data_IF_678514008736
#
_entry.id   IF_678514008736
#
_cell.length_a   1.000
_cell.length_b   1.000
_cell.length_c   1.000
_cell.angle_alpha   90.00
_cell.angle_beta   90.00
_cell.angle_gamma   90.00
#
_symmetry.space_group_name_H-M   'P 1'
#
loop_
_entity.id
_entity.type
_entity.pdbx_description
1 polymer ?
#
# COMPACT_ATOMS: atom_id res chain seq x y z
N UNK A 1 14.60 56.67 58.26
CA UNK A 1 14.83 56.63 56.57
C UNK A 1 15.25 55.07 56.78
N UNK A 2 14.10 54.36 55.90
CA UNK A 2 14.13 53.20 55.43
C UNK A 2 13.35 53.25 54.09
N UNK A 3 13.96 53.07 52.59
CA UNK A 3 13.82 52.60 51.44
C UNK A 3 13.13 51.42 50.74
N UNK A 4 12.16 51.27 50.77
CA UNK A 4 11.44 49.98 50.43
C UNK A 4 11.47 50.11 48.97
N UNK A 5 12.24 49.13 48.36
CA UNK A 5 12.44 48.06 46.83
C UNK A 5 11.22 47.67 47.04
N UNK A 6 10.57 47.89 45.67
CA UNK A 6 9.83 47.16 44.93
C UNK A 6 10.22 46.43 44.14
N UNK A 7 10.37 45.12 43.92
CA UNK A 7 10.54 44.26 42.75
C UNK A 7 9.59 43.89 42.27
N UNK A 8 9.31 44.49 40.97
CA UNK A 8 8.22 44.28 39.98
C UNK A 8 8.28 43.28 39.28
N UNK A 9 8.86 41.88 39.52
CA UNK A 9 8.39 40.77 38.53
C UNK A 9 7.74 40.81 37.20
N UNK A 10 7.81 41.48 36.45
CA UNK A 10 6.98 41.14 34.66
C UNK A 10 7.09 39.82 34.57
N UNK A 11 6.49 39.32 34.63
CA UNK A 11 6.40 37.87 33.77
C UNK A 11 5.56 38.29 32.39
N UNK A 12 6.80 38.15 31.56
CA UNK A 12 6.05 37.79 29.70
C UNK A 12 5.44 37.01 30.21
N UNK A 13 4.32 37.12 29.82
CA UNK A 13 3.91 35.58 29.58
C UNK A 13 3.44 35.60 27.56
N UNK A 14 4.54 34.62 27.07
CA UNK A 14 4.39 34.52 25.57
C UNK A 14 3.86 33.32 25.44
N UNK A 15 2.39 34.09 25.16
CA UNK A 15 1.03 33.19 24.50
C UNK A 15 1.61 33.06 22.90
N UNK A 16 2.35 31.70 22.88
CA UNK A 16 2.55 30.64 22.14
C UNK A 16 1.25 30.44 21.61
N UNK A 17 0.24 31.26 20.38
CA UNK A 17 -0.65 30.94 19.82
C UNK A 17 -0.05 30.10 19.09
N UNK A 18 -0.56 28.84 19.29
CA UNK A 18 -0.16 27.83 18.24
C UNK A 18 -0.81 27.75 16.91
N UNK A 19 -0.90 28.89 15.91
CA UNK A 19 -1.39 28.37 15.10
C UNK A 19 -1.46 26.82 14.24
N UNK A 20 -3.06 26.68 14.95
CA UNK A 20 -2.94 25.36 14.10
C UNK A 20 -3.17 25.13 13.25
N UNK A 21 -2.53 24.49 12.24
CA UNK A 21 -2.02 24.29 10.61
C UNK A 21 -3.69 24.21 10.07
N UNK A 22 -3.54 25.42 9.35
CA UNK A 22 -4.98 24.63 7.94
C UNK A 22 -4.42 23.33 7.60
N UNK A 23 -5.63 22.27 8.11
CA UNK A 23 -4.95 21.03 7.69
C UNK A 23 -4.72 20.96 6.12
N UNK A 24 -5.55 21.92 5.35
CA UNK A 24 -5.30 21.70 3.71
C UNK A 24 -3.64 22.24 3.41
N UNK A 25 -3.25 22.52 4.42
CA UNK A 25 -1.61 23.15 4.19
C UNK A 25 -0.97 22.27 4.79
N UNK A 26 -1.46 21.42 5.10
CA UNK A 26 0.25 20.60 5.66
C UNK A 26 0.73 19.98 4.60
N UNK A 27 0.04 19.58 3.66
CA UNK A 27 0.58 18.66 1.91
C UNK A 27 1.66 18.99 1.80
N UNK A 28 2.24 20.62 1.68
CA UNK A 28 3.46 21.19 0.74
C UNK A 28 4.74 20.46 1.84
N UNK A 29 4.34 20.61 3.10
CA UNK A 29 4.82 20.14 4.39
C UNK A 29 4.95 19.00 4.03
N UNK A 30 4.63 18.12 3.70
CA UNK A 30 4.36 16.48 3.95
C UNK A 30 5.39 16.06 2.72
N UNK A 31 4.83 16.69 1.26
CA UNK A 31 5.58 16.94 -0.11
C UNK A 31 7.09 17.18 0.23
N UNK A 32 7.59 18.31 0.90
CA UNK A 32 9.08 18.27 1.26
C UNK A 32 9.60 17.58 1.82
N UNK A 33 8.85 16.46 2.94
CA UNK A 33 9.36 15.60 3.76
C UNK A 33 9.65 14.86 2.80
N UNK A 34 8.90 14.10 1.88
CA UNK A 34 9.17 13.09 0.80
C UNK A 34 10.22 13.06 0.01
N UNK A 35 10.56 14.42 -0.72
CA UNK A 35 11.41 14.56 -1.36
C UNK A 35 12.35 15.46 -1.00
N UNK A 36 12.81 15.45 0.20
CA UNK A 36 14.23 15.39 1.18
C UNK A 36 14.83 13.95 1.00
N UNK A 37 13.97 12.95 0.93
CA UNK A 37 14.72 11.59 1.45
C UNK A 37 15.45 11.65 0.09
N UNK A 38 16.68 10.66 0.22
CA UNK A 38 18.22 10.35 -0.64
C UNK A 38 17.17 9.83 -1.97
N UNK A 39 16.05 8.58 -1.84
CA UNK A 39 16.24 8.01 -2.65
C UNK A 39 14.78 8.60 -3.65
N UNK A 40 14.43 9.59 -3.06
CA UNK A 40 13.59 10.53 -3.78
C UNK A 40 14.02 11.64 -4.48
N UNK A 41 15.44 11.92 -4.73
CA UNK A 41 16.18 13.30 -5.50
C UNK A 41 15.92 13.51 -6.48
N UNK A 42 15.62 12.49 -7.58
CA UNK A 42 14.92 13.40 -8.77
C UNK A 42 13.41 13.96 -8.77
N UNK A 43 12.64 14.20 -7.59
CA UNK A 43 11.63 14.65 -7.15
C UNK A 43 11.51 15.86 -6.55
N UNK A 44 12.78 16.29 -6.34
CA UNK A 44 13.23 17.74 -5.59
C UNK A 44 11.82 19.00 -5.74
N UNK A 45 11.54 18.73 -7.07
CA UNK A 45 10.74 19.90 -7.92
C UNK A 45 9.26 19.68 -7.65
N UNK A 46 8.98 18.60 -7.12
CA UNK A 46 7.67 18.21 -7.31
C UNK A 46 6.77 19.08 -6.75
N UNK A 47 5.25 19.44 -6.93
CA UNK A 47 4.25 20.30 -6.79
C UNK A 47 3.23 19.66 -6.21
N UNK A 48 2.07 20.16 -5.44
CA UNK A 48 0.76 19.35 -5.63
C UNK A 48 -0.12 20.13 -6.09
N UNK A 49 -1.31 19.47 -6.96
CA UNK A 49 -2.45 20.35 -7.99
C UNK A 49 -3.38 19.46 -7.07
N UNK A 50 -4.84 20.24 -7.33
CA UNK A 50 -5.91 19.89 -7.11
C UNK A 50 -5.95 19.38 -5.60
N UNK A 51 -5.45 20.15 -4.58
CA UNK A 51 -5.66 19.99 -3.42
C UNK A 51 -6.87 20.22 -3.01
N UNK A 52 -7.96 18.86 -2.44
CA UNK A 52 -9.30 19.07 -2.32
C UNK A 52 -9.47 17.84 -1.11
N UNK A 53 -10.95 18.00 -0.17
CA UNK A 53 -10.88 17.60 0.78
C UNK A 53 -11.73 16.53 -0.15
N UNK A 54 -11.97 15.12 0.23
CA UNK A 54 -12.60 14.05 0.16
C UNK A 54 -13.31 13.25 0.90
N UNK A 55 -14.78 13.12 0.75
CA UNK A 55 -15.09 11.81 2.03
C UNK A 55 -15.51 10.98 1.22
N UNK A 56 -15.46 9.53 1.27
CA UNK A 56 -16.08 8.57 1.35
C UNK A 56 -17.66 8.68 0.48
N UNK A 57 -17.71 8.25 -0.74
CA UNK A 57 -18.82 8.10 -1.19
C UNK A 57 -20.15 7.73 -0.25
N UNK A 58 -20.86 8.39 0.04
CA UNK A 58 -21.86 8.29 1.28
C UNK A 58 -23.18 6.87 0.91
N UNK A 59 -23.00 6.78 0.03
CA UNK A 59 -24.16 5.35 -0.51
C UNK A 59 -23.11 4.00 -1.17
N UNK A 60 -21.87 3.94 -1.06
CA UNK A 60 -20.99 3.14 -1.07
C UNK A 60 -22.15 1.62 -0.46
N UNK A 61 -21.71 0.34 -1.15
CA UNK A 61 -22.61 -1.23 -0.94
C UNK A 61 -21.96 -1.61 0.28
N UNK A 62 -20.64 -0.81 0.27
CA UNK A 62 -19.49 -1.92 1.37
C UNK A 62 -18.77 -0.66 2.11
N UNK A 63 -19.18 0.26 2.78
CA UNK A 63 -18.58 1.48 3.40
C UNK A 63 -17.54 1.10 4.69
N UNK A 64 -16.26 1.28 4.14
CA UNK A 64 -15.55 1.28 5.24
C UNK A 64 -15.22 2.46 6.07
N UNK A 65 -16.36 3.20 6.40
CA UNK A 65 -16.52 4.63 7.13
C UNK A 65 -15.85 5.31 7.24
N UNK A 66 -14.47 5.54 6.93
CA UNK A 66 -13.00 6.29 7.08
C UNK A 66 -13.53 7.49 6.44
N UNK A 67 -12.37 8.11 7.76
CA UNK A 67 -12.75 9.88 7.61
C UNK A 67 -11.98 10.11 6.50
N UNK A 68 -12.80 11.55 6.50
CA UNK A 68 -12.19 12.59 5.02
C UNK A 68 -10.72 12.72 5.10
N UNK A 69 -10.08 12.77 4.12
CA UNK A 69 -9.54 13.16 3.92
C UNK A 69 -8.89 14.03 2.71
N UNK A 70 -7.63 15.14 2.98
CA UNK A 70 -7.10 15.74 1.64
C UNK A 70 -6.65 15.04 0.83
N UNK A 71 -6.66 15.37 -0.17
CA UNK A 71 -6.17 14.56 -1.55
C UNK A 71 -5.28 15.76 -2.53
N UNK A 72 -4.01 14.99 -3.07
CA UNK A 72 -3.89 16.11 -4.31
C UNK A 72 -3.02 15.13 -5.08
N UNK A 73 -2.84 15.33 -6.29
CA UNK A 73 -1.87 15.60 -7.52
C UNK A 73 -0.63 15.74 -7.23
N UNK A 74 0.22 14.64 -6.95
CA UNK A 74 2.17 15.22 -6.97
C UNK A 74 2.39 15.53 -8.29
N UNK A 75 2.77 16.71 -9.23
CA UNK A 75 3.38 16.93 -10.38
C UNK A 75 4.73 16.68 -10.47
N UNK A 76 5.40 15.97 -11.14
CA UNK A 76 6.54 15.42 -11.22
C UNK A 76 7.86 15.68 -12.32
N UNK A 77 9.06 15.48 -12.31
CA UNK A 77 9.47 15.59 -13.01
C UNK A 77 9.19 15.00 -14.92
N UNK A 78 9.74 15.55 -16.08
CA UNK A 78 9.17 14.55 -17.25
C UNK A 78 8.08 14.13 -17.08
N UNK A 79 6.80 15.18 -16.43
CA UNK A 79 5.85 14.38 -16.81
C UNK A 79 5.06 13.20 -15.79
N UNK A 80 5.91 12.76 -15.03
CA UNK A 80 5.05 12.06 -14.03
C UNK A 80 4.39 12.53 -13.10
N UNK A 81 3.71 11.47 -12.40
CA UNK A 81 2.72 11.93 -11.65
C UNK A 81 3.04 10.93 -10.25
N UNK A 82 1.89 11.63 -9.36
CA UNK A 82 1.94 10.82 -8.01
C UNK A 82 0.86 10.76 -7.34
N UNK A 83 0.39 10.76 -6.19
CA UNK A 83 -0.92 11.31 -5.27
C UNK A 83 -0.32 11.37 -3.44
N UNK A 84 -0.78 12.31 -3.07
CA UNK A 84 -0.55 12.33 -1.39
C UNK A 84 -2.02 12.49 -0.79
N UNK A 85 -2.20 12.10 -0.15
CA UNK A 85 -3.04 12.27 1.19
C UNK A 85 -2.99 12.31 2.05
N UNK A 86 -3.57 12.95 2.95
CA UNK A 86 -3.26 12.97 4.47
C UNK A 86 -4.26 13.40 5.45
N UNK A 87 -4.32 13.18 6.45
CA UNK A 87 -6.02 12.93 7.58
C UNK A 87 -6.40 14.43 7.35
N UNK A 88 -7.45 14.49 7.39
CA UNK A 88 -8.30 16.10 7.48
C UNK A 88 -9.16 16.12 8.49
N UNK A 89 -8.42 15.62 9.82
CA UNK A 89 -8.41 15.64 10.87
C UNK A 89 -7.42 15.78 12.02
N UNK A 90 -7.60 15.58 13.09
CA UNK A 90 -5.82 15.98 14.36
C UNK A 90 -5.08 16.90 13.49
N UNK A 91 -3.74 16.09 13.78
CA UNK A 91 -2.62 16.55 12.92
C UNK A 91 -2.07 17.33 11.55
N UNK A 92 -3.29 15.95 10.76
CA UNK A 92 -2.93 16.21 9.17
C UNK A 92 -1.76 15.30 8.61
N UNK A 93 -1.76 14.20 9.33
CA UNK A 93 -0.67 13.50 9.12
C UNK A 93 -0.79 12.76 7.79
N UNK A 94 0.18 12.64 7.22
CA UNK A 94 0.46 11.05 5.76
C UNK A 94 -0.68 9.83 6.25
N UNK A 95 -1.29 10.11 5.28
CA UNK A 95 -2.03 8.78 4.94
C UNK A 95 -1.55 7.89 4.18
N UNK A 96 -1.08 8.38 3.08
CA UNK A 96 -0.99 7.78 2.13
C UNK A 96 0.28 8.09 0.52
N UNK A 97 1.07 8.11 -0.17
CA UNK A 97 1.58 7.97 -1.35
C UNK A 97 1.83 7.39 -2.12
N UNK A 98 1.99 8.04 -3.56
CA UNK A 98 3.01 7.40 -4.38
C UNK A 98 3.47 8.52 -5.41
N UNK A 99 5.17 7.98 -5.57
CA UNK A 99 5.73 8.61 -6.68
C UNK A 99 5.90 7.59 -8.21
N UNK A 100 5.58 8.46 -9.40
CA UNK A 100 5.84 6.76 -10.11
C UNK A 100 6.77 7.25 -10.88
N UNK A 101 7.77 6.25 -10.46
CA UNK A 101 9.18 6.54 -10.40
C UNK A 101 9.97 4.87 -9.92
N UNK A 102 11.01 4.17 -10.19
CA UNK A 102 12.10 3.57 -9.87
C UNK A 102 12.67 3.70 -8.23
N UNK A 103 12.30 3.46 -7.51
CA UNK A 103 13.57 3.85 -6.41
C UNK A 103 14.27 2.86 -5.58
N UNK A 104 15.65 2.52 -5.46
CA UNK A 104 16.13 2.04 -4.69
C UNK A 104 16.07 2.64 -3.09
N UNK A 105 15.11 2.30 -2.26
CA UNK A 105 15.08 2.49 -0.90
C UNK A 105 16.12 1.02 -0.22
N UNK A 106 16.87 2.11 0.29
CA UNK A 106 18.24 1.13 1.24
C UNK A 106 18.67 1.92 2.37
N UNK A 107 18.42 2.00 3.72
CA UNK A 107 18.80 2.96 4.75
C UNK A 107 18.30 2.73 6.04
N UNK A 108 18.60 3.56 7.29
CA UNK A 108 17.85 3.52 8.38
C UNK A 108 16.66 3.76 8.41
N UNK A 109 16.23 4.80 7.53
CA UNK A 109 14.82 5.46 7.64
C UNK A 109 13.55 4.35 6.40
N UNK A 110 14.14 3.33 6.03
CA UNK A 110 13.45 2.55 4.85
C UNK A 110 14.60 1.38 4.30
N UNK A 111 13.49 0.39 3.77
CA UNK A 111 13.81 -0.34 2.48
C UNK A 111 12.87 -1.06 1.93
N UNK A 112 13.14 -1.65 0.54
CA UNK A 112 12.11 -1.45 -0.16
C UNK A 112 12.72 -2.78 -1.15
N UNK A 113 12.18 -4.13 -1.47
CA UNK A 113 12.44 -5.16 -1.95
C UNK A 113 12.62 -4.92 -3.60
N UNK A 114 13.34 -5.51 -4.44
CA UNK A 114 13.03 -5.03 -5.91
C UNK A 114 12.66 -6.04 -6.38
N UNK A 115 12.44 -6.02 -7.51
CA UNK A 115 12.47 -7.62 -8.35
C UNK A 115 11.11 -8.52 -8.23
N UNK A 116 10.08 -7.36 -7.14
CA UNK A 116 8.57 -8.06 -7.23
C UNK A 116 7.56 -7.54 -8.25
N UNK A 117 7.24 -8.33 -9.21
CA UNK A 117 6.95 -7.92 -10.04
C UNK A 117 5.51 -7.36 -10.02
N UNK A 118 5.42 -6.25 -10.41
CA UNK A 118 3.62 -5.69 -10.26
C UNK A 118 2.63 -5.96 -10.98
N UNK A 119 1.73 -6.92 -11.02
CA UNK A 119 0.84 -7.58 -11.75
C UNK A 119 -0.25 -6.60 -11.38
N UNK A 120 -1.33 -6.05 -12.22
CA UNK A 120 -2.29 -5.52 -12.51
C UNK A 120 -3.31 -6.36 -12.71
N UNK A 121 -4.55 -6.52 -11.96
CA UNK A 121 -5.66 -7.25 -11.99
C UNK A 121 -6.46 -7.00 -13.58
N UNK A 122 -6.76 -7.98 -14.04
CA UNK A 122 -7.29 -7.90 -15.44
C UNK A 122 -8.83 -8.73 -15.23
N UNK A 123 -9.42 -8.20 -16.15
CA UNK A 123 -10.76 -8.72 -16.65
C UNK A 123 -10.70 -10.48 -16.97
N UNK A 124 -11.36 -11.21 -16.79
CA UNK A 124 -11.68 -13.21 -16.92
C UNK A 124 -12.87 -13.10 -17.17
N UNK A 125 -13.07 -14.13 -17.86
CA UNK A 125 -14.55 -14.63 -18.19
C UNK A 125 -14.96 -15.60 -17.18
N UNK A 126 -16.08 -14.37 -16.64
CA UNK A 126 -17.47 -15.17 -15.32
C UNK A 126 -18.08 -16.45 -16.00
N UNK A 127 -18.97 -16.93 -15.27
CA UNK A 127 -19.98 -18.04 -15.56
C UNK A 127 -20.72 -17.80 -16.53
N UNK A 128 -21.39 -16.60 -16.37
CA UNK A 128 -22.38 -15.96 -17.15
C UNK A 128 -21.85 -15.42 -18.43
N UNK A 129 -21.09 -15.51 -18.87
CA UNK A 129 -20.12 -15.02 -20.11
C UNK A 129 -19.67 -13.75 -19.61
N UNK A 130 -20.02 -12.90 -18.42
CA UNK A 130 -20.23 -11.50 -18.40
C UNK A 130 -18.33 -11.20 -17.80
N UNK A 131 -17.61 -10.49 -18.03
CA UNK A 131 -16.49 -10.07 -17.37
C UNK A 131 -16.19 -9.66 -15.77
N UNK A 132 -15.50 -10.26 -15.20
CA UNK A 132 -15.68 -10.51 -13.78
C UNK A 132 -13.61 -10.17 -13.72
N UNK A 133 -13.49 -9.85 -12.52
CA UNK A 133 -12.37 -9.23 -12.47
C UNK A 133 -11.36 -10.33 -11.62
N UNK A 134 -10.17 -10.75 -12.00
CA UNK A 134 -9.11 -11.31 -11.72
C UNK A 134 -8.77 -11.70 -10.10
N UNK A 135 -9.27 -10.86 -9.53
CA UNK A 135 -9.58 -10.61 -8.18
C UNK A 135 -7.95 -10.30 -7.46
N UNK A 136 -7.62 -9.64 -6.57
CA UNK A 136 -6.57 -9.01 -5.59
C UNK A 136 -5.91 -9.85 -4.47
N UNK A 137 -6.35 -10.74 -4.74
CA UNK A 137 -5.66 -12.12 -3.85
C UNK A 137 -5.00 -12.69 -4.63
N UNK A 138 -5.33 -13.77 -5.65
CA UNK A 138 -4.62 -14.32 -6.41
C UNK A 138 -4.08 -13.18 -6.98
N UNK A 139 -3.93 -12.34 -7.20
CA UNK A 139 -2.91 -11.06 -7.92
C UNK A 139 -2.07 -11.22 -7.32
N UNK A 140 -2.07 -10.30 -5.92
CA UNK A 140 -1.14 -9.98 -5.00
C UNK A 140 0.11 -11.69 -4.85
N UNK A 141 -0.76 -12.32 -4.40
CA UNK A 141 -0.53 -13.77 -4.46
C UNK A 141 0.71 -14.06 -5.38
N UNK A 142 -0.02 -13.93 -6.66
CA UNK A 142 1.08 -14.17 -7.90
C UNK A 142 2.58 -13.16 -7.96
N UNK A 143 2.63 -12.37 -7.37
CA UNK A 143 3.25 -11.16 -7.82
C UNK A 143 4.53 -11.91 -6.54
N UNK A 144 3.98 -12.49 -5.20
CA UNK A 144 5.11 -12.92 -4.40
C UNK A 144 5.76 -13.94 -4.80
N UNK A 145 4.71 -15.31 -5.44
CA UNK A 145 5.17 -16.24 -5.88
C UNK A 145 6.21 -15.90 -6.90
N UNK A 146 5.92 -15.34 -7.58
CA UNK A 146 6.57 -14.92 -8.84
C UNK A 146 8.29 -14.48 -8.56
N UNK A 147 8.21 -13.68 -7.50
CA UNK A 147 9.56 -13.18 -6.67
C UNK A 147 10.34 -14.33 -6.23
N UNK A 148 9.45 -15.27 -5.62
CA UNK A 148 10.44 -16.74 -4.95
C UNK A 148 10.77 -17.86 -5.92
N UNK A 149 10.05 -17.94 -7.03
CA UNK A 149 10.45 -18.56 -8.09
C UNK A 149 11.81 -17.89 -8.83
N UNK A 150 11.78 -16.60 -9.19
CA UNK A 150 12.91 -16.25 -9.64
C UNK A 150 13.94 -16.19 -9.23
N UNK A 151 13.63 -15.87 -7.82
CA UNK A 151 15.18 -15.88 -6.59
C UNK A 151 15.46 -17.01 -6.21
N UNK A 152 14.79 -17.97 -5.83
CA UNK A 152 15.11 -19.69 -5.37
C UNK A 152 14.80 -20.72 -5.93
N UNK A 153 13.41 -20.84 -6.11
CA UNK A 153 12.49 -21.68 -6.54
C UNK A 153 11.59 -21.71 -7.47
N UNK A 154 12.76 -22.10 -8.79
CA UNK A 154 12.09 -21.92 -10.46
C UNK A 154 10.97 -22.86 -10.54
N UNK A 155 11.42 -24.03 -10.16
CA UNK A 155 10.06 -25.35 -9.83
C UNK A 155 8.76 -25.01 -9.30
N UNK A 156 8.63 -23.61 -8.74
CA UNK A 156 6.94 -23.02 -8.43
C UNK A 156 6.24 -22.18 -9.52
N UNK A 157 7.29 -21.58 -10.32
CA UNK A 157 6.48 -21.38 -11.55
C UNK A 157 5.19 -22.35 -12.08
N UNK A 158 5.61 -23.62 -11.83
CA UNK A 158 4.69 -24.75 -12.56
C UNK A 158 5.23 -25.02 -14.39
N UNK A 159 4.49 -26.03 -14.74
CA UNK A 159 4.75 -25.84 -16.22
C UNK A 159 4.21 -25.09 -16.90
N UNK A 160 2.47 -24.12 -16.45
CA UNK A 160 1.89 -23.49 -17.31
C UNK A 160 2.25 -21.87 -17.34
N UNK A 161 3.74 -21.48 -15.74
CA UNK A 161 3.96 -20.33 -15.66
C UNK A 161 4.85 -19.39 -16.27
N UNK A 162 4.32 -19.54 -17.42
CA UNK A 162 5.44 -19.18 -19.04
C UNK A 162 5.06 -17.36 -18.98
N UNK A 163 3.39 -17.11 -18.69
CA UNK A 163 3.15 -15.79 -18.15
C UNK A 163 3.05 -15.38 -16.91
N UNK A 164 3.07 -14.27 -16.53
CA UNK A 164 2.33 -13.46 -15.13
C UNK A 164 0.81 -13.93 -14.90
N UNK A 165 0.06 -13.78 -16.12
CA UNK A 165 -1.31 -14.08 -15.92
C UNK A 165 -1.83 -15.67 -15.52
N UNK A 166 -1.22 -16.81 -16.00
CA UNK A 166 -1.11 -18.12 -15.86
C UNK A 166 -0.91 -18.38 -14.37
N UNK A 167 -0.20 -17.63 -13.58
CA UNK A 167 -0.40 -18.12 -12.15
C UNK A 167 -1.58 -17.63 -11.67
N UNK A 168 -1.63 -16.57 -11.90
CA UNK A 168 -2.62 -15.89 -11.35
C UNK A 168 -3.75 -16.48 -11.60
N UNK A 169 -4.23 -17.20 -12.59
CA UNK A 169 -5.13 -17.74 -12.99
C UNK A 169 -5.32 -19.49 -12.02
N UNK A 170 -4.25 -20.16 -11.72
CA UNK A 170 -3.66 -21.31 -11.48
C UNK A 170 -4.26 -21.17 -9.84
N UNK A 171 -3.78 -19.57 -9.30
CA UNK A 171 -3.73 -19.70 -7.97
C UNK A 171 -5.52 -19.20 -7.37
N UNK A 172 -5.99 -18.71 -8.54
CA UNK A 172 -7.16 -18.54 -8.50
C UNK A 172 -8.39 -19.46 -8.74
N UNK A 173 -7.71 -20.55 -9.51
CA UNK A 173 -8.49 -21.72 -9.81
C UNK A 173 -8.76 -22.91 -8.61
N UNK A 174 -7.84 -22.13 -7.79
CA UNK A 174 -8.29 -22.92 -6.08
C UNK A 174 -8.68 -22.44 -4.97
N UNK A 175 -9.19 -21.11 -5.57
CA UNK A 175 -9.45 -19.95 -4.27
C UNK A 175 -11.47 -20.31 -4.20
N UNK A 176 -11.71 -19.79 -3.33
CA UNK A 176 -13.65 -19.63 -3.03
C UNK A 176 -13.43 -18.42 -3.64
N UNK A 177 -13.76 -18.12 -4.73
CA UNK A 177 -13.78 -16.61 -5.11
C UNK A 177 -15.20 -16.40 -4.66
N UNK A 178 -15.42 -15.01 -4.26
CA UNK A 178 -16.83 -14.26 -4.03
C UNK A 178 -16.92 -13.02 -4.92
N UNK A 179 -17.78 -12.93 -5.75
CA UNK A 179 -18.10 -12.33 -6.52
C UNK A 179 -18.91 -10.64 -6.32
N UNK A 180 -18.21 -9.37 -6.19
CA UNK A 180 -19.03 -8.42 -5.68
C UNK A 180 -19.30 -7.41 -7.11
N UNK A 181 -20.67 -7.49 -7.49
CA UNK A 181 -21.36 -6.73 -8.11
C UNK A 181 -20.44 -5.41 -7.98
N UNK A 182 -19.97 -4.55 -9.27
CA UNK A 182 -18.93 -2.86 -9.19
C UNK A 182 -20.38 -2.05 -9.73
N UNK A 183 -21.07 -2.05 -8.87
CA UNK A 183 -22.30 -0.57 -8.26
C UNK A 183 -21.96 0.72 -8.53
N UNK A 184 -20.51 0.53 -7.55
CA UNK A 184 -19.92 1.92 -7.35
C UNK A 184 -18.65 2.72 -8.35
N UNK A 185 -18.40 1.36 -9.36
CA UNK A 185 -17.56 1.96 -10.55
C UNK A 185 -16.04 2.01 -10.06
N UNK A 186 -15.67 0.91 -9.37
CA UNK A 186 -14.22 0.61 -9.11
C UNK A 186 -13.47 0.31 -10.15
N UNK A 187 -14.01 -0.20 -10.98
CA UNK A 187 -13.72 -0.69 -12.57
C UNK A 187 -14.49 0.22 -13.63
N UNK A 188 -13.59 0.85 -14.58
CA UNK A 188 -13.97 1.87 -15.31
C UNK A 188 -15.33 0.59 -16.38
N UNK A 189 -14.70 -0.01 -16.34
CA UNK A 189 -16.15 -0.93 -17.35
C UNK A 189 -16.69 -1.59 -16.11
N UNK A 190 -17.18 -1.12 -14.60
CA UNK A 190 -18.16 -2.13 -13.84
C UNK A 190 -17.89 -3.78 -14.00
N UNK A 191 -17.28 -4.14 -14.33
CA UNK A 191 -16.95 -5.48 -14.28
C UNK A 191 -16.58 -5.94 -12.56
N UNK A 192 -17.43 -6.60 -12.44
CA UNK A 192 -18.10 -7.41 -11.34
C UNK A 192 -16.18 -7.75 -10.40
N UNK A 193 -15.78 -7.21 -9.51
CA UNK A 193 -14.82 -7.57 -8.54
C UNK A 193 -15.05 -9.01 -8.02
N UNK A 194 -13.65 -9.18 -7.55
CA UNK A 194 -13.81 -10.66 -7.08
C UNK A 194 -12.35 -10.56 -5.84
N UNK A 195 -12.92 -11.20 -4.71
CA UNK A 195 -12.43 -11.64 -3.47
C UNK A 195 -12.24 -13.16 -2.50
N UNK A 196 -11.40 -12.99 -2.15
CA UNK A 196 -11.59 -14.35 -1.38
C UNK A 196 -10.59 -14.17 0.18
N UNK A 197 -10.75 -15.24 0.77
CA UNK A 197 -9.98 -14.89 2.38
C UNK A 197 -8.97 -14.93 2.58
N UNK A 198 -8.08 -14.30 3.85
CA UNK A 198 -6.62 -14.89 3.49
C UNK A 198 -6.23 -16.17 4.06
N UNK A 199 -7.73 -16.99 5.11
CA UNK A 199 -6.98 -18.27 5.54
C UNK A 199 -6.89 -18.87 4.19
N UNK A 200 -8.25 -18.69 3.33
CA UNK A 200 -7.71 -19.78 1.74
C UNK A 200 -6.92 -20.00 1.42
N UNK A 201 -6.17 -18.44 1.07
CA UNK A 201 -5.21 -18.22 0.31
C UNK A 201 -3.90 -18.79 1.37
N UNK A 202 -4.24 -19.01 2.24
CA UNK A 202 -2.72 -19.47 3.58
C UNK A 202 -2.97 -21.03 3.03
N UNK A 203 -4.51 -21.48 3.03
CA UNK A 203 -4.31 -23.10 2.80
C UNK A 203 -3.93 -23.65 1.18
N UNK A 204 -4.34 -22.35 0.23
CA UNK A 204 -3.66 -22.99 -1.24
C UNK A 204 -2.05 -22.81 -1.19
N UNK A 205 -1.69 -22.09 -0.20
CA UNK A 205 -0.16 -21.63 -0.26
C UNK A 205 0.54 -22.71 0.16
N UNK A 206 -0.27 -23.06 1.11
CA UNK A 206 0.21 -24.82 1.79
C UNK A 206 0.54 -25.89 0.96
N UNK A 207 -0.56 -26.14 0.27
CA UNK A 207 -0.77 -27.04 -0.63
C UNK A 207 0.18 -26.83 -1.34
N UNK A 208 0.63 -25.94 -2.09
CA UNK A 208 1.19 -25.15 -3.12
C UNK A 208 2.56 -26.04 -2.66
N UNK A 209 3.16 -25.10 -1.68
CA UNK A 209 4.15 -26.26 -1.21
C UNK A 209 4.40 -27.04 -1.14
N UNK A 210 3.40 -28.31 -0.89
CA UNK A 210 3.68 -29.90 -1.01
C UNK A 210 3.95 -30.02 -2.29
N UNK A 211 2.80 -29.33 -3.20
CA UNK A 211 2.66 -29.63 -4.76
C UNK A 211 4.14 -29.81 -5.52
N UNK A 212 4.94 -28.74 -5.30
CA UNK A 212 5.81 -28.35 -5.84
C UNK A 212 7.24 -28.46 -4.77
N UNK A 213 7.31 -29.51 -3.77
CA UNK A 213 8.39 -29.49 -3.15
C UNK A 213 9.02 -28.36 -2.71
N UNK A 214 8.45 -27.41 -1.93
CA UNK A 214 9.04 -26.28 -1.72
C UNK A 214 9.79 -26.05 0.16
N UNK A 215 10.91 -25.74 0.44
CA UNK A 215 11.08 -26.01 1.69
C UNK A 215 10.78 -24.58 2.11
N UNK A 216 9.56 -23.93 2.49
CA UNK A 216 9.00 -22.52 2.86
C UNK A 216 7.73 -22.83 3.42
N UNK A 217 7.85 -22.22 4.88
CA UNK A 217 6.54 -22.01 6.04
C UNK A 217 6.17 -20.93 5.20
N UNK A 218 4.80 -21.41 5.35
CA UNK A 218 3.92 -20.50 5.40
C UNK A 218 2.60 -19.65 6.13
N UNK A 219 2.53 -18.77 7.02
CA UNK A 219 1.68 -18.70 8.17
C UNK A 219 0.88 -17.20 7.61
N UNK A 220 0.24 -17.14 8.22
CA UNK A 220 -1.05 -16.73 8.51
C UNK A 220 -0.81 -15.47 9.95
N UNK A 221 -0.91 -14.18 10.19
CA UNK A 221 -1.26 -13.36 11.56
C UNK A 221 -1.81 -12.43 11.37
N UNK A 222 -1.84 -11.66 12.84
CA UNK A 222 -2.03 -10.30 12.77
C UNK A 222 -1.06 -9.28 11.89
N UNK A 223 -1.78 -8.55 11.62
CA UNK A 223 -0.26 -7.48 10.86
C UNK A 223 0.57 -6.88 12.22
N UNK A 224 1.51 -6.60 11.84
CA UNK A 224 2.91 -5.44 12.63
C UNK A 224 3.04 -5.27 12.17
N UNK A 225 3.58 -3.57 12.12
CA UNK A 225 4.80 -3.06 11.50
C UNK A 225 6.03 -3.50 11.84
N UNK A 226 6.93 -4.35 13.40
CA UNK A 226 8.03 -4.88 13.36
C UNK A 226 7.96 -5.76 12.80
N UNK A 227 7.01 -6.81 12.67
CA UNK A 227 6.44 -8.26 11.74
C UNK A 227 7.05 -7.89 10.22
N UNK A 228 6.39 -6.67 9.68
CA UNK A 228 6.63 -6.82 8.18
C UNK A 228 8.25 -6.32 8.17
N UNK A 229 8.80 -5.12 8.68
CA UNK A 229 10.44 -5.08 9.19
C UNK A 229 10.93 -6.17 8.92
N UNK A 230 10.80 -7.13 9.81
CA UNK A 230 11.60 -8.28 9.90
C UNK A 230 12.01 -8.84 8.41
N UNK A 231 10.55 -9.07 7.94
CA UNK A 231 10.55 -10.22 6.75
C UNK A 231 11.61 -8.83 5.68
N UNK A 232 10.63 -8.04 5.59
CA UNK A 232 11.46 -6.84 4.34
C UNK A 232 12.96 -6.67 4.73
N UNK A 233 13.61 -7.05 5.81
CA UNK A 233 14.96 -6.82 6.31
C UNK A 233 15.54 -8.00 5.80
N UNK A 234 15.40 -9.20 5.60
CA UNK A 234 15.91 -10.42 4.84
C UNK A 234 15.48 -10.79 4.23
N UNK A 235 14.90 -9.64 2.80
CA UNK A 235 14.38 -9.71 1.45
C UNK A 235 13.39 -10.82 1.47
N UNK A 236 11.96 -10.45 2.29
CA UNK A 236 11.18 -11.05 1.94
C UNK A 236 10.05 -10.81 1.81
N UNK A 237 9.09 -10.57 0.37
CA UNK A 237 8.08 -9.82 0.75
C UNK A 237 6.70 -10.56 0.87
N UNK A 238 5.63 -9.91 1.53
CA UNK A 238 4.74 -10.85 1.70
C UNK A 238 3.27 -10.66 1.30
N UNK A 239 2.30 -11.01 1.92
CA UNK A 239 0.83 -10.67 1.50
C UNK A 239 0.27 -10.00 2.46
N UNK A 240 -0.36 -8.95 2.44
CA UNK A 240 -1.19 -8.10 3.31
C UNK A 240 -2.79 -8.04 2.89
N UNK A 241 -3.52 -7.94 3.74
CA UNK A 241 -4.20 -7.42 3.98
C UNK A 241 -4.93 -6.46 4.18
N UNK A 242 -5.21 -5.11 3.94
CA UNK A 242 -5.56 -3.79 3.91
C UNK A 242 -6.98 -3.63 4.02
N UNK A 243 -7.36 -2.31 4.35
CA UNK A 243 -8.83 -1.70 4.18
C UNK A 243 -8.16 -0.16 3.60
N UNK A 244 -8.24 0.12 2.04
CA UNK A 244 -7.71 1.50 1.56
C UNK A 244 -8.70 2.17 0.46
N UNK A 245 -8.36 3.39 0.57
CA UNK A 245 -9.11 4.04 -0.34
C UNK A 245 -8.11 3.67 -2.13
N UNK A 246 -9.60 3.67 -2.89
CA UNK A 246 -8.67 3.46 -4.46
C UNK A 246 -7.78 4.67 -4.86
N UNK A 247 -6.57 4.65 -4.85
CA UNK A 247 -6.02 5.88 -5.03
C UNK A 247 -6.18 6.61 -6.28
N UNK A 248 -6.50 6.52 -7.43
CA UNK A 248 -7.19 7.24 -7.91
C UNK A 248 -8.92 7.45 -8.15
N UNK A 249 -9.28 6.83 -7.08
CA UNK A 249 -10.81 6.98 -6.61
C UNK A 249 -10.95 7.68 -5.52
N UNK A 250 -10.45 7.97 -4.72
CA UNK A 250 -10.14 7.83 -3.17
C UNK A 250 -11.75 8.32 -2.81
N UNK A 251 -12.23 8.54 -3.20
CA UNK A 251 -13.85 9.11 -2.49
C UNK A 251 -14.25 7.07 -2.44
N UNK A 252 -14.01 6.39 -3.47
CA UNK A 252 -14.05 4.65 -3.23
C UNK A 252 -12.90 4.18 -2.09
N UNK A 253 -13.46 3.04 -1.66
CA UNK A 253 -12.72 2.48 -0.60
C UNK A 253 -12.87 0.61 -0.45
N UNK A 254 -12.26 0.15 -0.09
CA UNK A 254 -12.17 -1.37 -0.59
C UNK A 254 -11.25 -1.91 0.87
N UNK A 255 -12.18 -3.32 1.26
CA UNK A 255 -11.08 -4.19 1.46
C UNK A 255 -9.67 -5.05 0.70
N UNK A 256 -8.96 -5.29 0.70
CA UNK A 256 -8.01 -5.20 -0.74
C UNK A 256 -6.95 -6.25 -0.06
N UNK A 257 -6.27 -6.79 -0.84
CA UNK A 257 -4.73 -7.65 -0.93
C UNK A 257 -4.02 -7.12 -1.75
N UNK A 258 -2.53 -6.96 -0.87
CA UNK A 258 -1.21 -5.97 -1.51
C UNK A 258 0.06 -7.14 -1.29
N UNK A 259 0.70 -6.95 -2.32
CA UNK A 259 2.18 -7.59 -1.85
C UNK A 259 3.33 -6.55 -0.85
N UNK A 260 3.02 -6.94 0.08
CA UNK A 260 4.00 -5.76 0.83
C UNK A 260 5.71 -6.01 0.31
N UNK A 261 6.31 -4.59 0.05
CA UNK A 261 7.58 -4.86 -0.40
C UNK A 261 8.24 -4.15 0.12
N UNK A 262 7.69 -3.10 1.02
CA UNK A 262 9.03 -2.37 1.97
C UNK A 262 7.94 -1.33 2.88
N UNK A 263 8.73 -0.73 3.85
CA UNK A 263 8.66 -0.19 4.67
C UNK A 263 9.58 1.42 4.90
N UNK A 264 9.31 2.14 5.51
CA UNK A 264 9.54 3.63 5.57
C UNK A 264 8.67 4.39 6.62
N UNK A 265 9.62 5.75 7.13
CA UNK A 265 9.32 6.22 8.15
C UNK A 265 9.26 7.50 7.86
N UNK A 266 8.42 8.49 7.58
CA UNK A 266 8.37 9.86 7.13
C UNK A 266 7.11 10.77 7.47
N UNK A 267 7.71 11.51 8.45
CA UNK A 267 6.50 13.14 8.88
C UNK A 267 6.43 12.01 9.94
N UNK A 268 7.13 11.57 10.67
CA UNK A 268 6.77 10.06 12.23
C UNK A 268 5.31 9.31 11.82
N UNK A 269 5.67 9.13 10.62
CA UNK A 269 4.63 7.94 10.29
C UNK A 269 4.92 6.92 9.73
N UNK A 270 4.86 5.61 9.88
CA UNK A 270 5.11 4.15 9.64
C UNK A 270 4.43 3.84 8.47
N UNK A 271 4.91 4.00 7.39
CA UNK A 271 4.33 3.56 6.40
C UNK A 271 4.66 1.94 5.64
N UNK A 272 3.96 1.22 4.83
CA UNK A 272 4.20 0.01 4.17
C UNK A 272 4.06 0.21 2.93
N UNK A 273 5.45 -0.04 2.25
CA UNK A 273 5.35 0.19 0.44
C UNK A 273 4.64 -1.33 0.11
N UNK A 274 4.07 -1.19 -0.61
CA UNK A 274 3.17 -2.46 -1.72
C UNK A 274 2.60 -2.68 -3.39
N UNK A 275 3.16 -3.43 -3.48
CA UNK A 275 2.94 -3.50 -5.32
C UNK A 275 1.25 -3.50 -5.22
N UNK A 276 1.01 -2.42 -5.35
CA UNK A 276 -0.98 -2.45 -5.45
C UNK A 276 -1.63 -3.17 -7.13
N UNK A 277 -2.47 -4.13 -7.20
CA UNK A 277 -2.84 -4.49 -8.19
C UNK A 277 -4.29 -3.70 -8.67
N UNK A 278 -4.87 -2.71 -7.92
CA UNK A 278 -5.69 -2.04 -8.21
C UNK A 278 -4.91 -0.19 -8.40
N UNK A 279 -4.02 -0.21 -8.68
CA UNK A 279 -3.29 0.98 -8.54
C UNK A 279 -2.00 0.90 -10.15
N UNK A 280 -2.96 1.87 -10.56
CA UNK A 280 -2.32 2.42 -12.59
C UNK A 280 -1.24 3.13 -12.12
N UNK A 281 -0.42 2.55 -13.08
CA UNK A 281 1.25 3.18 -12.99
C UNK A 281 1.89 3.03 -14.16
N UNK A 282 2.40 3.98 -14.65
CA UNK A 282 3.29 3.96 -15.62
C UNK A 282 4.20 3.26 -15.33
N UNK A 283 5.10 3.87 -14.13
CA UNK A 283 6.63 2.80 -13.77
C UNK A 283 5.62 1.53 -13.22
N UNK A 284 6.52 0.22 -13.83
CA UNK A 284 5.76 -0.72 -13.07
C UNK A 284 6.70 -1.45 -11.85
N UNK A 285 7.25 -0.63 -10.87
CA UNK A 285 8.23 -0.68 -9.93
C UNK A 285 7.73 0.39 -9.11
N UNK A 286 6.77 1.01 -9.35
CA UNK A 286 6.42 2.31 -8.32
C UNK A 286 5.66 1.38 -6.93
N UNK A 287 5.83 1.72 -5.53
CA UNK A 287 5.41 1.76 -4.97
C UNK A 287 4.24 2.57 -4.45
N UNK A 288 3.49 1.80 -4.23
CA UNK A 288 2.19 2.61 -3.23
C UNK A 288 2.91 2.57 -1.64
N UNK A 289 3.15 4.05 -0.87
CA UNK A 289 3.32 4.16 0.50
C UNK A 289 1.83 3.97 1.34
N UNK A 290 1.54 3.18 2.36
CA UNK A 290 0.00 3.79 2.88
C UNK A 290 0.31 3.18 4.20
N UNK A 291 -0.02 4.00 5.27
CA UNK A 291 -0.06 4.31 6.66
C UNK A 291 -0.60 2.87 7.28
N UNK A 292 0.46 2.39 8.14
CA UNK A 292 0.46 0.97 8.67
C UNK A 292 -1.12 0.87 9.16
N UNK A 293 -1.75 1.78 9.75
CA UNK A 293 -3.34 1.40 10.40
C UNK A 293 -4.02 1.45 9.67
N UNK A 294 -4.20 1.10 8.44
CA UNK A 294 -4.78 0.22 6.78
C UNK A 294 -4.99 -0.90 7.32
N UNK A 295 -3.68 -1.48 7.58
CA UNK A 295 -3.37 -3.09 7.60
C UNK A 295 -3.61 -3.90 9.07
N UNK A 296 -4.27 -4.73 8.20
CA UNK A 296 -4.97 -6.31 9.67
C UNK A 296 -4.49 -7.62 9.47
N UNK A 297 -3.97 -7.85 8.45
CA UNK A 297 -3.63 -8.91 8.25
C UNK A 297 -2.09 -9.12 7.49
N UNK A 298 -1.35 -10.01 7.74
CA UNK A 298 0.00 -10.74 7.08
C UNK A 298 0.27 -12.28 7.07
N UNK A 299 0.15 -12.62 5.37
CA UNK A 299 0.88 -13.68 5.41
C UNK A 299 2.38 -13.74 5.07
N UNK A 300 2.63 -14.25 5.45
CA UNK A 300 4.57 -14.86 5.34
C UNK A 300 4.95 -15.60 4.76
N UNK A 301 5.76 -15.93 3.74
CA UNK A 301 5.93 -17.11 2.98
C UNK A 301 8.03 -16.58 3.46
N UNK A 302 8.09 -18.07 3.92
CA UNK A 302 9.61 -17.75 4.82
C UNK A 302 9.89 -19.03 3.97
N UNK A 303 10.85 -19.08 3.32
CA UNK A 303 12.07 -20.19 2.95
C UNK A 303 12.86 -20.71 4.47
N UNK A 304 12.35 -22.30 4.27
CA UNK A 304 13.50 -22.69 5.43
C UNK A 304 14.71 -22.53 5.10
N UNK A 305 15.68 -21.95 6.40
CA UNK A 305 17.12 -22.40 6.09
C UNK A 305 17.49 -23.69 5.56
N UNK A 306 18.03 -23.91 4.34
CA UNK A 306 18.83 -25.19 4.06
C UNK A 306 20.28 -25.00 4.82
N UNK A 307 20.54 -25.53 5.66
CA UNK A 307 21.61 -26.16 6.61
C UNK A 307 22.54 -26.37 5.50
#
# INVERSE_FOLDING_TARGET
MGIRISFSFLIASIQLVDAIPKLGERGPLILKEIVSQPWAASWKSATLKNVRLISEKPDLRQPLNLPPVWSALISGPDGASGHLIWDSVGEGKLVEFSLDDKFQIKGVSGRAISGVPSFQQFPITGEDLKPVASGCVPTAAASVVSYWASERFPSWRGHDGKKPKDLVLRLRSKLNMTLFPDVDGFTPNRMALAGAYPSELLEVLKAETVTYDLPIQVGLGRFSFPLLKKEIDKSRPALLSCMVRVAHKPHLSWPHEVAGVGYCEIDNVKLVGVMDNFFPTDHKETIRWIRQDAFRSILILRPLKKD
#
